data_IF_668707676062
#
_entry.id   IF_668707676062
#
_cell.length_a   1.000
_cell.length_b   1.000
_cell.length_c   1.000
_cell.angle_alpha   90.00
_cell.angle_beta   90.00
_cell.angle_gamma   90.00
#
_symmetry.space_group_name_H-M   'P 1'
#
loop_
_entity.id
_entity.type
_entity.pdbx_description
1 polymer ?
#
# COMPACT_ATOMS: atom_id res chain seq x y z
N UNK A 1 -28.61 23.24 -33.10
CA UNK A 1 -28.94 23.03 -31.73
C UNK A 1 -27.75 21.97 -30.97
N UNK A 2 -27.03 22.71 -30.13
CA UNK A 2 -26.05 21.49 -29.23
C UNK A 2 -26.94 20.92 -28.11
N UNK A 3 -26.52 19.89 -27.87
CA UNK A 3 -27.48 19.12 -27.29
C UNK A 3 -27.70 19.98 -25.55
N UNK A 4 -26.36 20.63 -25.22
CA UNK A 4 -26.67 21.69 -24.10
C UNK A 4 -27.69 22.97 -24.26
N UNK A 5 -27.65 23.52 -25.61
CA UNK A 5 -28.80 24.16 -25.62
C UNK A 5 -29.92 23.84 -25.43
N UNK A 6 -30.48 22.52 -26.26
CA UNK A 6 -31.52 22.23 -26.24
C UNK A 6 -32.06 21.80 -24.95
N UNK A 7 -31.41 21.08 -24.12
CA UNK A 7 -31.38 21.24 -22.49
C UNK A 7 -32.11 22.24 -22.01
N UNK A 8 -31.12 23.24 -21.86
CA UNK A 8 -31.66 24.42 -21.51
C UNK A 8 -33.21 25.18 -22.03
N UNK A 9 -33.43 24.85 -23.01
CA UNK A 9 -34.38 25.47 -23.93
C UNK A 9 -35.63 24.59 -23.12
N UNK A 10 -35.60 23.46 -23.54
CA UNK A 10 -36.62 22.70 -22.64
C UNK A 10 -36.82 22.85 -21.29
N UNK A 11 -35.30 22.65 -20.11
CA UNK A 11 -35.84 23.13 -19.14
C UNK A 11 -36.19 24.76 -18.92
N UNK A 12 -36.08 26.07 -19.89
CA UNK A 12 -37.06 26.75 -19.88
C UNK A 12 -38.29 26.99 -20.07
N UNK A 13 -38.69 25.76 -21.00
CA UNK A 13 -40.50 25.70 -21.58
C UNK A 13 -41.24 24.94 -20.20
N UNK A 14 -40.70 23.83 -20.28
CA UNK A 14 -41.01 22.62 -19.65
C UNK A 14 -41.33 22.84 -17.99
N UNK A 15 -40.53 23.82 -17.32
CA UNK A 15 -40.28 23.67 -16.00
C UNK A 15 -39.35 22.70 -15.68
N UNK A 16 -38.55 22.83 -14.10
CA UNK A 16 -38.24 21.33 -13.50
C UNK A 16 -38.51 21.00 -12.17
N UNK A 17 -39.09 19.88 -12.34
CA UNK A 17 -39.74 19.11 -11.49
C UNK A 17 -38.39 18.39 -10.59
N UNK A 18 -37.39 18.11 -10.99
CA UNK A 18 -35.99 17.65 -10.43
C UNK A 18 -35.74 17.77 -8.98
N UNK A 19 -36.16 17.17 -8.14
CA UNK A 19 -35.74 17.13 -6.65
C UNK A 19 -34.11 16.46 -7.05
N UNK A 20 -33.10 17.72 -6.86
CA UNK A 20 -31.49 17.93 -6.58
C UNK A 20 -31.39 17.25 -5.13
N UNK A 21 -30.18 16.21 -5.01
CA UNK A 21 -29.68 15.58 -3.64
C UNK A 21 -29.00 16.90 -3.34
N UNK A 22 -29.12 17.34 -1.99
CA UNK A 22 -28.46 17.75 -0.87
C UNK A 22 -26.99 17.70 -1.37
N UNK A 23 -26.05 18.44 -0.93
CA UNK A 23 -24.82 18.43 -1.16
C UNK A 23 -24.30 17.27 0.01
N UNK A 24 -24.70 16.75 1.31
CA UNK A 24 -24.30 15.56 2.22
C UNK A 24 -24.64 14.63 1.38
N UNK A 25 -26.15 14.37 1.08
CA UNK A 25 -26.06 13.07 0.06
C UNK A 25 -25.22 12.93 -1.06
N UNK A 26 -24.75 14.43 -2.03
CA UNK A 26 -24.01 14.44 -3.65
C UNK A 26 -22.64 13.79 -2.94
N UNK A 27 -21.90 14.24 -1.46
CA UNK A 27 -20.86 13.99 -1.22
C UNK A 27 -20.73 12.37 -0.69
N UNK A 28 -21.77 11.91 0.06
CA UNK A 28 -21.53 10.41 0.76
C UNK A 28 -22.19 9.54 -0.38
N UNK A 29 -23.11 9.53 -1.81
CA UNK A 29 -23.31 8.84 -3.03
C UNK A 29 -22.15 7.50 -3.37
N UNK A 30 -21.42 8.50 -3.31
CA UNK A 30 -19.85 7.83 -4.39
C UNK A 30 -18.94 7.31 -2.97
N UNK A 31 -19.11 7.12 -1.93
CA UNK A 31 -18.07 7.02 -0.81
C UNK A 31 -18.01 5.51 0.07
N UNK A 32 -16.76 5.26 -1.06
CA UNK A 32 -16.81 3.90 -0.92
C UNK A 32 -16.31 3.82 0.78
N UNK A 33 -16.86 2.25 1.86
CA UNK A 33 -16.70 2.16 2.78
C UNK A 33 -16.07 0.98 2.88
N UNK A 34 -15.49 0.69 4.22
CA UNK A 34 -14.78 -0.37 4.74
C UNK A 34 -14.86 -0.44 6.47
N UNK A 35 -15.20 -2.04 6.66
CA UNK A 35 -15.31 -2.79 8.26
C UNK A 35 -13.93 -2.31 8.54
N UNK A 36 -13.85 -1.58 9.68
CA UNK A 36 -12.76 -1.03 10.74
C UNK A 36 -13.20 -1.57 12.20
N UNK A 37 -12.45 -1.67 12.68
CA UNK A 37 -12.40 -1.75 14.87
C UNK A 37 -11.59 -0.39 15.35
N UNK A 38 -12.62 0.22 15.63
CA UNK A 38 -12.50 1.67 16.49
C UNK A 38 -11.75 1.21 17.61
N UNK A 39 -10.41 1.66 17.85
CA UNK A 39 -10.12 1.72 19.46
C UNK A 39 -9.54 2.92 20.03
N UNK A 40 -9.97 3.01 21.08
CA UNK A 40 -9.64 4.29 22.19
C UNK A 40 -9.65 5.59 21.29
N UNK A 41 -10.74 5.60 20.54
CA UNK A 41 -10.91 7.21 19.54
C UNK A 41 -10.41 6.98 18.69
N UNK A 42 -9.12 6.28 18.54
CA UNK A 42 -8.31 6.01 16.95
C UNK A 42 -9.44 4.96 16.04
N UNK A 43 -8.92 5.24 14.88
CA UNK A 43 -9.69 4.52 13.73
C UNK A 43 -8.47 4.38 12.51
N UNK A 44 -7.47 3.18 12.05
CA UNK A 44 -6.23 2.95 11.30
C UNK A 44 -7.39 2.51 9.93
N UNK A 45 -7.38 3.55 8.77
CA UNK A 45 -7.56 3.20 7.67
C UNK A 45 -6.27 2.59 6.49
N UNK A 46 -5.91 2.11 6.40
CA UNK A 46 -4.93 1.93 5.13
C UNK A 46 -3.60 2.16 5.98
N UNK A 47 -2.97 3.20 5.41
CA UNK A 47 -1.59 3.42 6.33
C UNK A 47 -1.95 5.17 7.06
N UNK A 48 -3.19 4.94 7.04
CA UNK A 48 -3.83 6.70 8.15
C UNK A 48 -4.46 6.13 9.74
N UNK A 49 -3.90 7.07 10.55
CA UNK A 49 -4.50 6.89 11.50
C UNK A 49 -5.72 8.30 11.91
N UNK A 50 -6.69 8.00 11.90
CA UNK A 50 -8.30 9.05 12.20
C UNK A 50 -8.08 9.02 13.83
N UNK A 51 -8.87 10.06 14.09
CA UNK A 51 -9.08 10.40 15.45
C UNK A 51 -10.43 11.30 15.86
N UNK A 52 -11.28 10.67 16.38
CA UNK A 52 -12.18 11.79 16.93
C UNK A 52 -12.86 11.40 18.42
N UNK A 53 -12.86 12.52 19.31
CA UNK A 53 -13.48 11.61 20.65
C UNK A 53 -15.03 10.58 20.73
N UNK A 54 -15.45 10.99 20.01
CA UNK A 54 -16.68 10.39 20.01
C UNK A 54 -16.91 8.93 19.44
N UNK A 55 -15.41 8.37 18.70
CA UNK A 55 -14.90 7.30 18.47
C UNK A 55 -14.86 6.18 19.85
N UNK A 56 -15.06 6.91 21.13
CA UNK A 56 -14.83 6.44 22.10
C UNK A 56 -16.75 5.42 22.74
N UNK A 57 -17.22 6.01 22.39
CA UNK A 57 -18.91 5.44 22.31
C UNK A 57 -18.86 4.26 21.60
N UNK A 58 -17.87 3.56 20.67
CA UNK A 58 -18.37 2.39 19.91
C UNK A 58 -16.61 1.78 19.97
N UNK A 59 -15.76 1.87 21.73
CA UNK A 59 -14.37 1.67 22.10
C UNK A 59 -14.65 0.09 21.24
N UNK A 60 -13.34 -0.62 20.55
CA UNK A 60 -13.37 -2.35 20.19
C UNK A 60 -14.77 -2.76 19.92
N UNK A 61 -15.62 -2.50 18.97
CA UNK A 61 -16.41 -2.26 17.97
C UNK A 61 -16.12 -2.35 16.56
N UNK A 62 -16.63 -3.07 15.94
CA UNK A 62 -16.81 -3.58 14.23
C UNK A 62 -17.70 -2.09 14.37
N UNK A 63 -16.99 -0.89 12.89
CA UNK A 63 -17.54 0.35 12.08
C UNK A 63 -17.24 0.21 10.99
N UNK A 64 -18.31 0.66 10.09
CA UNK A 64 -18.34 1.26 8.88
C UNK A 64 -17.56 2.69 9.08
N UNK A 65 -16.08 2.31 8.00
CA UNK A 65 -15.55 4.05 7.60
C UNK A 65 -16.04 4.10 5.91
N UNK A 66 -16.77 5.21 5.52
CA UNK A 66 -16.76 5.49 4.54
C UNK A 66 -15.44 6.66 4.24
N UNK A 67 -14.77 6.92 3.22
CA UNK A 67 -13.87 7.75 2.85
C UNK A 67 -13.77 7.82 1.63
N UNK A 68 -13.19 9.51 1.21
CA UNK A 68 -13.44 9.85 -0.15
C UNK A 68 -11.66 9.36 -0.82
N UNK A 69 -11.83 9.02 -2.05
CA UNK A 69 -10.59 8.51 -2.76
C UNK A 69 -9.82 9.68 -3.04
N UNK A 70 -10.09 10.55 -3.18
CA UNK A 70 -10.11 11.97 -3.32
C UNK A 70 -9.54 12.72 -2.22
N UNK A 71 -9.94 13.19 -1.43
CA UNK A 71 -9.24 13.74 -0.31
C UNK A 71 -9.65 12.83 1.00
N UNK A 72 -8.24 12.54 1.70
CA UNK A 72 -8.19 11.87 2.59
C UNK A 72 -7.92 12.49 4.29
N UNK A 73 -8.53 13.99 4.15
CA UNK A 73 -8.40 14.68 5.49
C UNK A 73 -9.06 14.27 6.27
N UNK A 74 -10.43 13.29 6.05
CA UNK A 74 -11.50 12.88 7.02
C UNK A 74 -12.14 11.79 6.39
N UNK A 75 -12.86 11.00 7.96
CA UNK A 75 -13.55 9.74 7.37
C UNK A 75 -15.15 10.06 7.63
N UNK A 76 -15.86 9.56 7.44
CA UNK A 76 -16.97 9.55 8.61
C UNK A 76 -17.46 7.88 8.32
N UNK A 77 -17.70 7.91 10.01
CA UNK A 77 -18.05 6.47 10.69
C UNK A 77 -19.15 6.57 11.06
N UNK A 78 -19.78 5.17 10.55
CA UNK A 78 -21.06 4.32 10.94
C UNK A 78 -21.05 3.29 11.79
N UNK A 79 -22.35 3.18 12.51
CA UNK A 79 -22.46 1.54 13.09
C UNK A 79 -22.28 0.64 12.30
N UNK A 80 -22.44 -0.63 12.06
CA UNK A 80 -22.98 -1.50 11.33
C UNK A 80 -24.17 -1.58 10.75
N UNK A 81 -25.26 -0.87 11.45
CA UNK A 81 -26.88 -0.59 11.20
C UNK A 81 -26.67 0.64 10.52
N UNK A 82 -25.84 1.47 9.73
CA UNK A 82 -26.08 2.78 9.13
C UNK A 82 -26.15 3.81 10.11
N UNK A 83 -25.74 3.82 11.42
CA UNK A 83 -26.36 4.81 11.82
C UNK A 83 -25.26 5.65 12.57
N UNK A 84 -24.98 7.15 11.71
CA UNK A 84 -23.78 7.98 11.64
C UNK A 84 -23.51 8.11 13.03
N UNK A 85 -22.21 8.14 13.54
CA UNK A 85 -21.44 7.96 14.77
C UNK A 85 -20.75 9.55 14.97
N UNK A 86 -19.63 9.32 13.97
CA UNK A 86 -18.66 10.61 14.02
C UNK A 86 -18.39 11.22 12.51
N UNK A 87 -17.15 12.09 12.33
CA UNK A 87 -16.50 12.51 11.65
C UNK A 87 -14.71 12.02 12.15
N UNK A 88 -14.16 11.45 11.84
CA UNK A 88 -12.89 11.36 11.70
C UNK A 88 -11.96 12.27 11.07
N UNK A 89 -10.98 12.65 11.66
CA UNK A 89 -9.90 13.68 11.07
C UNK A 89 -8.55 13.01 11.06
N UNK A 90 -7.82 13.13 10.20
CA UNK A 90 -6.10 12.51 9.76
C UNK A 90 -5.46 13.03 11.17
N UNK A 91 -4.75 12.21 11.76
CA UNK A 91 -3.57 12.75 12.59
C UNK A 91 -4.47 14.04 13.99
N UNK A 92 -5.76 13.96 13.78
CA UNK A 92 -6.83 14.72 15.07
C UNK A 92 -6.21 15.05 16.12
N UNK A 93 -5.57 13.83 17.15
CA UNK A 93 -4.72 14.05 17.90
C UNK A 93 -3.60 14.51 18.07
N UNK A 94 -3.07 14.71 16.87
CA UNK A 94 -1.51 14.86 17.00
C UNK A 94 -0.98 16.09 17.13
N UNK A 95 -1.30 16.57 18.42
CA UNK A 95 -0.75 18.45 19.11
C UNK A 95 0.68 18.08 19.64
N UNK A 96 1.33 18.89 18.67
CA UNK A 96 3.08 19.07 19.42
C UNK A 96 2.32 19.09 20.90
N UNK A 97 3.19 18.16 21.96
CA UNK A 97 3.19 18.17 23.31
C UNK A 97 3.28 19.74 23.99
N UNK A 98 4.11 20.73 23.32
CA UNK A 98 4.28 22.01 23.54
C UNK A 98 4.22 22.97 22.67
N UNK A 99 3.24 23.66 22.56
CA UNK A 99 3.01 24.70 21.54
C UNK A 99 4.22 25.64 21.39
N UNK A 100 4.83 24.95 20.08
CA UNK A 100 5.92 25.71 19.57
C UNK A 100 5.37 26.45 18.83
N UNK A 101 6.27 28.11 18.79
CA UNK A 101 5.64 29.52 17.94
C UNK A 101 6.08 28.44 16.45
N UNK A 102 5.05 29.46 15.74
CA UNK A 102 5.61 29.37 14.16
C UNK A 102 7.16 29.69 13.78
N UNK A 103 7.71 30.44 14.77
CA UNK A 103 8.81 31.30 14.76
C UNK A 103 10.18 29.81 15.30
N UNK A 104 9.52 29.40 16.04
CA UNK A 104 10.29 28.14 16.63
C UNK A 104 10.59 26.89 15.62
N UNK A 105 9.26 26.84 14.67
CA UNK A 105 9.52 25.51 13.93
C UNK A 105 10.25 26.21 12.75
N UNK A 106 10.16 27.01 12.38
CA UNK A 106 10.66 28.15 11.12
C UNK A 106 12.87 28.19 11.03
N UNK A 107 12.95 28.18 12.97
CA UNK A 107 14.16 27.79 13.08
C UNK A 107 14.90 26.47 13.38
N UNK A 108 13.81 25.57 13.94
CA UNK A 108 14.29 24.32 13.87
C UNK A 108 14.50 23.73 12.03
N UNK A 109 13.66 24.10 11.76
CA UNK A 109 13.50 23.80 9.66
C UNK A 109 14.52 24.07 9.24
N UNK A 110 15.15 25.48 9.87
CA UNK A 110 16.35 26.11 9.19
C UNK A 110 17.68 25.25 9.72
N UNK A 111 17.91 25.20 10.78
CA UNK A 111 18.86 24.35 11.69
C UNK A 111 19.16 23.07 10.75
N UNK A 112 17.67 22.06 11.00
CA UNK A 112 18.07 20.71 10.06
C UNK A 112 18.93 20.99 8.64
N UNK A 113 17.88 21.54 8.25
CA UNK A 113 18.47 21.63 6.34
C UNK A 113 19.68 22.52 6.47
N UNK A 114 20.81 23.15 7.23
CA UNK A 114 21.95 23.49 7.33
C UNK A 114 22.70 22.10 7.75
N UNK A 115 22.02 21.44 8.90
CA UNK A 115 22.62 19.93 9.40
C UNK A 115 23.02 19.06 7.89
N UNK A 116 21.71 18.72 7.13
CA UNK A 116 21.67 17.94 6.50
C UNK A 116 22.82 18.61 4.93
N UNK A 117 22.83 19.75 4.81
CA UNK A 117 23.62 20.35 3.71
C UNK A 117 24.94 19.98 4.48
N UNK A 118 25.78 20.26 5.43
CA UNK A 118 27.29 19.87 5.83
C UNK A 118 27.35 18.46 5.65
N UNK A 119 26.15 17.22 5.95
CA UNK A 119 26.30 16.08 5.63
C UNK A 119 26.42 15.75 4.39
N UNK A 120 25.73 16.18 3.34
CA UNK A 120 25.53 16.20 2.39
C UNK A 120 26.98 16.34 1.39
N UNK A 121 27.80 17.51 2.01
CA UNK A 121 29.11 18.22 1.35
C UNK A 121 30.04 16.90 2.20
N UNK A 122 30.07 16.21 3.43
CA UNK A 122 30.83 15.14 4.17
C UNK A 122 30.81 14.20 3.20
N UNK A 123 29.50 13.71 2.80
CA UNK A 123 29.54 12.60 2.19
C UNK A 123 30.46 12.54 0.65
N UNK A 124 30.53 13.64 -0.07
CA UNK A 124 30.70 14.55 -1.05
C UNK A 124 32.48 14.25 -0.85
N UNK A 125 33.13 14.56 -0.05
CA UNK A 125 34.63 14.69 0.30
C UNK A 125 34.96 13.52 0.92
N UNK A 126 34.22 12.45 1.56
CA UNK A 126 34.61 10.97 1.67
C UNK A 126 34.34 10.20 0.04
N UNK A 127 33.60 10.54 -0.51
CA UNK A 127 33.02 10.04 -1.92
C UNK A 127 34.57 10.01 -2.85
N UNK A 128 35.30 11.69 -2.49
CA UNK A 128 36.50 12.06 -3.59
C UNK A 128 37.57 11.32 -2.76
N UNK A 129 37.27 10.73 -1.54
CA UNK A 129 38.50 10.04 -1.16
C UNK A 129 38.68 8.60 -1.08
N UNK A 130 37.62 8.33 -1.73
CA UNK A 130 37.36 6.76 -2.01
C UNK A 130 38.02 6.82 -3.31
N UNK A 131 39.01 5.78 -3.31
CA UNK A 131 39.85 5.41 -4.51
C UNK A 131 38.72 4.72 -5.41
N UNK A 132 38.43 4.43 -6.86
CA UNK A 132 37.64 3.96 -7.75
C UNK A 132 37.96 2.37 -7.12
N UNK A 133 36.32 1.94 -6.86
CA UNK A 133 36.30 0.32 -6.42
C UNK A 133 36.98 -0.19 -7.13
N UNK A 134 37.74 -1.31 -6.84
CA UNK A 134 38.98 -1.98 -8.22
C UNK A 134 37.66 -2.75 -8.69
N UNK A 135 37.02 -2.27 -9.70
CA UNK A 135 35.44 -2.96 -10.61
C UNK A 135 36.32 -4.45 -10.90
N UNK A 136 35.38 -5.13 -10.49
CA UNK A 136 35.21 -6.75 -10.61
C UNK A 136 35.78 -6.57 -12.68
N UNK A 137 37.01 -7.15 -12.33
CA UNK A 137 37.51 -7.34 -13.83
C UNK A 137 36.47 -8.72 -14.02
N UNK A 138 35.68 -8.41 -14.45
CA UNK A 138 35.05 -9.82 -15.57
C UNK A 138 35.80 -10.06 -16.55
N UNK A 139 36.68 -10.75 -16.30
CA UNK A 139 38.20 -11.05 -16.86
C UNK A 139 37.61 -12.67 -17.72
N UNK A 140 36.89 -12.68 -17.39
CA UNK A 140 35.76 -14.09 -18.48
C UNK A 140 34.09 -13.60 -18.71
N UNK A 141 33.95 -12.92 -19.73
CA UNK A 141 32.56 -12.74 -20.16
C UNK A 141 31.56 -14.26 -20.87
N UNK A 142 32.73 -14.93 -20.72
CA UNK A 142 31.58 -16.55 -21.14
C UNK A 142 31.27 -16.96 -20.02
N UNK A 143 31.21 -16.67 -18.74
CA UNK A 143 30.32 -16.81 -17.71
C UNK A 143 29.12 -16.80 -17.60
N UNK A 144 28.62 -15.59 -18.16
CA UNK A 144 27.65 -15.29 -18.35
C UNK A 144 26.46 -16.03 -19.35
N UNK A 145 27.43 -17.38 -20.32
CA UNK A 145 26.37 -18.34 -21.07
C UNK A 145 26.40 -19.02 -20.23
N UNK A 146 25.21 -20.08 -20.00
CA UNK A 146 24.90 -20.52 -19.35
C UNK A 146 24.92 -22.41 -19.83
N UNK A 147 26.28 -23.02 -18.79
CA UNK A 147 26.30 -24.57 -19.64
C UNK A 147 25.42 -25.08 -20.03
N UNK A 148 24.97 -25.70 -21.33
CA UNK A 148 23.77 -26.83 -21.21
C UNK A 148 23.60 -27.77 -20.10
N UNK A 149 22.52 -27.57 -19.62
CA UNK A 149 22.07 -28.38 -18.50
C UNK A 149 22.07 -29.99 -18.99
N UNK A 150 22.97 -30.52 -18.47
CA UNK A 150 23.49 -31.61 -18.48
C UNK A 150 22.21 -32.60 -17.55
N UNK A 151 21.57 -32.95 -18.37
CA UNK A 151 19.83 -34.01 -17.74
C UNK A 151 21.20 -35.21 -17.38
N UNK A 152 21.34 -35.62 -16.25
CA UNK A 152 21.56 -37.26 -15.56
C UNK A 152 20.76 -37.74 -15.80
N UNK A 153 20.51 -38.69 -16.96
CA UNK A 153 19.31 -39.26 -16.70
C UNK A 153 20.09 -40.87 -16.46
N UNK A 154 18.87 -41.08 -15.19
CA UNK A 154 19.79 -42.26 -14.90
C UNK A 154 18.98 -43.50 -15.76
N UNK A 155 19.49 -44.49 -16.10
CA UNK A 155 19.14 -45.36 -16.80
C UNK A 155 18.13 -46.71 -16.36
N UNK A 156 17.03 -46.41 -16.22
CA UNK A 156 16.34 -47.65 -15.99
C UNK A 156 16.33 -48.58 -16.78
N UNK A 157 16.70 -49.87 -16.03
CA UNK A 157 16.91 -51.05 -16.97
C UNK A 157 15.86 -51.67 -17.10
N UNK A 158 15.67 -52.16 -18.31
CA UNK A 158 14.17 -52.49 -19.07
C UNK A 158 14.86 -53.64 -19.08
N UNK A 159 13.54 -54.70 -18.79
CA UNK A 159 13.38 -56.37 -18.64
C UNK A 159 12.50 -56.47 -20.33
N UNK A 160 13.00 -57.41 -20.99
CA UNK A 160 11.69 -57.94 -21.60
C UNK A 160 11.23 -59.13 -22.00
N UNK A 161 11.41 -59.77 -20.79
CA UNK A 161 11.05 -61.15 -20.23
C UNK A 161 11.27 -60.89 -18.98
N UNK A 162 9.74 -61.63 -18.36
CA UNK A 162 9.90 -61.73 -16.80
C UNK A 162 10.66 -62.94 -16.08
N UNK A 163 11.70 -63.54 -16.85
CA UNK A 163 12.33 -64.91 -16.31
C UNK A 163 14.08 -63.84 -16.48
N UNK A 164 14.04 -63.15 -17.35
CA UNK A 164 15.33 -61.89 -17.43
C UNK A 164 15.34 -60.86 -16.00
N UNK A 165 13.97 -60.66 -15.64
CA UNK A 165 14.08 -59.79 -14.19
C UNK A 165 14.08 -60.70 -13.30
N UNK A 166 13.74 -62.02 -12.93
CA UNK A 166 13.52 -62.37 -11.98
C UNK A 166 15.19 -62.95 -11.98
N UNK A 167 16.33 -63.91 -12.29
CA UNK A 167 17.71 -63.22 -12.70
C UNK A 167 18.13 -62.34 -12.06
N UNK A 168 17.66 -61.12 -13.11
CA UNK A 168 18.85 -60.34 -12.18
C UNK A 168 18.28 -59.99 -10.74
N UNK A 169 16.75 -59.75 -10.30
CA UNK A 169 16.90 -59.66 -8.76
C UNK A 169 17.16 -60.60 -7.78
N UNK A 170 17.31 -62.29 -8.39
CA UNK A 170 17.95 -63.04 -7.61
C UNK A 170 19.43 -62.63 -7.36
N UNK A 171 20.12 -62.24 -8.90
CA UNK A 171 22.02 -61.96 -8.85
C UNK A 171 22.12 -60.58 -8.00
N UNK A 172 21.08 -59.73 -7.67
CA UNK A 172 21.28 -58.26 -7.29
C UNK A 172 20.87 -58.61 -5.60
N UNK A 173 19.91 -59.04 -5.45
CA UNK A 173 19.32 -59.80 -3.95
C UNK A 173 20.05 -60.81 -3.55
N UNK A 174 21.24 -61.24 -3.58
CA UNK A 174 21.99 -62.30 -3.08
C UNK A 174 23.04 -61.75 -2.41
N UNK A 175 23.27 -60.22 -2.53
CA UNK A 175 23.71 -59.96 -1.43
C UNK A 175 23.58 -59.30 -0.34
N UNK A 176 22.99 -59.77 0.80
CA UNK A 176 23.20 -59.35 2.30
C UNK A 176 23.50 -61.00 2.91
#
# INVERSE_FOLDING_TARGET
MTPAAYRRAVLEAEGDDIEYLTDVELREAFMPEMVRTAQRGWLRLFNNDYFSEELIQVDSEEVRVAFDIHDPSSVIVRRMDGTYVCTAIWNGNKRAAIPVSAMDVAVEKRRQRRLNRIEDKRQEIEAEGRSVLPGQRFDDLGSFIPAEFSRITEEEHYFFLETDRDEYLKKTGNTR
#
